data_IF_595800454181
#
_entry.id   IF_595800454181
#
_cell.length_a   1.000
_cell.length_b   1.000
_cell.length_c   1.000
_cell.angle_alpha   90.00
_cell.angle_beta   90.00
_cell.angle_gamma   90.00
#
_symmetry.space_group_name_H-M   'P 1'
#
loop_
_entity.id
_entity.type
_entity.pdbx_description
1 polymer ?
#
# COMPACT_ATOMS: atom_id res chain seq x y z
N UNK A 1 17.36 4.18 10.43
CA UNK A 1 16.30 5.35 10.15
C UNK A 1 16.05 5.12 8.12
N UNK A 2 17.24 4.26 7.53
CA UNK A 2 17.31 4.67 5.65
C UNK A 2 16.05 4.51 5.44
N UNK A 3 14.86 4.00 5.19
CA UNK A 3 13.26 4.19 4.87
C UNK A 3 12.77 5.15 4.51
N UNK A 4 12.90 6.04 5.78
CA UNK A 4 12.55 7.50 5.41
C UNK A 4 13.21 8.42 4.83
N UNK A 5 14.40 8.18 4.16
CA UNK A 5 14.94 9.32 3.04
C UNK A 5 14.76 8.41 1.94
N UNK A 6 14.07 7.47 1.36
CA UNK A 6 12.96 6.88 0.35
C UNK A 6 11.46 7.09 0.54
N UNK A 7 11.19 7.79 1.49
CA UNK A 7 9.81 8.12 0.80
C UNK A 7 9.55 9.33 -0.08
N UNK A 8 10.12 10.27 -0.05
CA UNK A 8 10.23 11.86 -1.31
C UNK A 8 11.24 11.54 -1.99
N UNK A 9 10.88 12.09 -3.19
CA UNK A 9 11.88 11.80 -4.55
C UNK A 9 12.62 10.48 -5.04
N UNK A 10 11.25 9.59 -4.52
CA UNK A 10 11.60 8.27 -4.81
C UNK A 10 10.75 7.59 -6.04
N UNK A 11 11.07 7.13 -7.08
CA UNK A 11 10.09 6.84 -7.99
C UNK A 11 10.85 5.02 -8.56
N UNK A 12 9.69 4.48 -8.66
CA UNK A 12 10.64 2.74 -9.21
C UNK A 12 10.46 3.46 -10.90
N UNK A 13 11.14 2.96 -11.56
CA UNK A 13 11.69 3.09 -12.93
C UNK A 13 11.33 1.63 -13.66
N UNK A 14 9.99 1.37 -14.53
CA UNK A 14 9.95 0.07 -14.95
C UNK A 14 10.82 -0.52 -15.93
N UNK A 15 11.69 -1.60 -15.88
CA UNK A 15 12.09 -2.04 -16.49
C UNK A 15 12.39 -4.09 -17.22
N UNK A 16 13.15 -3.78 -18.00
CA UNK A 16 13.37 -5.54 -18.72
C UNK A 16 14.92 -5.96 -18.36
N UNK A 17 14.91 -7.06 -18.18
CA UNK A 17 14.12 -8.01 -17.45
C UNK A 17 14.18 -8.09 -15.93
N UNK A 18 14.05 -6.98 -15.34
CA UNK A 18 13.91 -6.58 -14.12
C UNK A 18 13.56 -4.72 -14.13
N UNK A 19 12.82 -4.04 -13.17
CA UNK A 19 12.68 -2.74 -12.74
C UNK A 19 13.93 -2.66 -11.78
N UNK A 20 13.93 -1.37 -11.59
CA UNK A 20 14.85 -0.21 -10.95
C UNK A 20 13.96 0.83 -10.20
N UNK A 21 15.03 1.50 -9.29
CA UNK A 21 13.86 2.71 -8.70
C UNK A 21 15.38 4.09 -8.26
N UNK A 22 14.82 4.89 -8.81
CA UNK A 22 14.96 6.31 -8.94
C UNK A 22 15.12 6.53 -7.27
N UNK A 23 16.40 6.78 -6.67
CA UNK A 23 16.63 7.14 -5.20
C UNK A 23 16.95 8.76 -5.12
N UNK A 24 16.73 9.70 -4.42
CA UNK A 24 17.36 10.99 -4.12
C UNK A 24 18.87 11.19 -3.50
N UNK A 25 19.48 11.59 -4.42
CA UNK A 25 20.96 11.69 -4.11
C UNK A 25 20.99 13.06 -3.13
N UNK A 26 22.04 13.05 -2.28
CA UNK A 26 22.35 14.12 -1.37
C UNK A 26 22.48 15.52 -1.82
N UNK A 27 22.67 15.59 -3.65
CA UNK A 27 22.96 16.78 -4.31
C UNK A 27 21.45 17.42 -4.89
N UNK A 28 20.55 16.49 -5.03
CA UNK A 28 19.01 16.76 -5.44
C UNK A 28 18.31 18.01 -4.41
N UNK A 29 17.78 18.42 -5.38
CA UNK A 29 17.33 20.36 -4.91
C UNK A 29 16.02 19.88 -5.65
N UNK A 30 14.93 18.71 -6.16
CA UNK A 30 13.72 18.93 -6.60
C UNK A 30 12.84 20.26 -5.57
N UNK A 31 12.12 21.23 -6.24
CA UNK A 31 11.50 21.91 -5.75
C UNK A 31 9.80 21.68 -5.90
N UNK A 32 9.52 21.01 -6.68
CA UNK A 32 8.05 20.40 -7.07
C UNK A 32 7.64 19.23 -6.55
N UNK A 33 6.31 19.39 -7.02
CA UNK A 33 5.45 18.32 -6.90
C UNK A 33 5.06 17.66 -7.91
N UNK A 34 3.73 16.62 -8.39
CA UNK A 34 3.04 16.74 -9.45
C UNK A 34 1.60 16.40 -8.80
N UNK A 35 0.96 17.64 -9.30
CA UNK A 35 -0.76 17.66 -9.13
C UNK A 35 -1.07 16.36 -10.12
N UNK A 36 -1.81 15.44 -10.14
CA UNK A 36 -2.79 15.28 -10.65
C UNK A 36 -4.63 15.29 -9.95
N UNK A 37 -5.16 16.16 -11.49
CA UNK A 37 -6.41 16.33 -11.12
C UNK A 37 -7.43 15.95 -12.70
N UNK A 38 -7.99 15.42 -12.60
CA UNK A 38 -9.13 14.62 -13.79
C UNK A 38 -8.12 14.31 -15.21
N UNK A 39 -7.14 13.54 -14.61
CA UNK A 39 -6.12 12.44 -14.95
C UNK A 39 -5.16 13.18 -15.82
N UNK A 40 -4.87 14.74 -15.71
CA UNK A 40 -4.20 15.38 -16.09
C UNK A 40 -2.97 15.77 -14.75
N UNK A 41 -2.23 15.92 -15.55
CA UNK A 41 -0.38 16.16 -14.85
C UNK A 41 0.00 17.29 -14.50
N UNK A 42 0.04 18.12 -13.84
CA UNK A 42 0.99 19.67 -13.18
C UNK A 42 1.85 19.81 -12.58
N UNK A 43 3.76 19.70 -12.77
CA UNK A 43 4.47 20.62 -12.10
C UNK A 43 4.15 21.56 -11.26
N UNK A 44 4.01 21.58 -10.16
CA UNK A 44 3.72 22.70 -8.87
C UNK A 44 4.83 22.86 -8.22
N UNK A 45 5.72 24.31 -8.51
CA UNK A 45 6.29 24.34 -7.43
C UNK A 45 6.20 24.47 -6.23
N UNK A 46 6.98 23.92 -5.14
CA UNK A 46 6.29 24.41 -3.42
C UNK A 46 7.27 24.56 -2.52
N UNK A 47 8.71 24.64 -3.30
CA UNK A 47 9.84 25.36 -2.13
C UNK A 47 10.44 26.39 -3.23
N UNK A 48 10.99 27.59 -2.27
CA UNK A 48 11.45 28.62 -2.98
C UNK A 48 12.98 28.36 -3.51
N UNK A 49 13.23 29.37 -3.82
CA UNK A 49 14.89 29.29 -4.23
C UNK A 49 15.94 28.81 -3.21
N UNK A 50 15.60 29.42 -1.64
CA UNK A 50 16.49 28.86 -0.50
C UNK A 50 15.92 27.64 -0.02
N UNK A 51 15.05 26.59 -1.00
CA UNK A 51 14.45 25.80 -0.29
C UNK A 51 13.69 25.61 0.94
N UNK A 52 12.86 26.86 1.48
CA UNK A 52 11.82 26.92 2.07
C UNK A 52 10.66 26.77 1.40
N UNK A 53 9.40 25.97 2.01
CA UNK A 53 7.67 26.09 1.44
C UNK A 53 7.62 26.97 1.28
N UNK A 54 6.77 27.30 0.25
CA UNK A 54 5.28 28.35 -0.12
C UNK A 54 4.72 28.16 1.12
N UNK A 55 3.64 29.86 1.29
CA UNK A 55 2.72 29.87 2.18
C UNK A 55 1.36 29.12 1.49
N UNK A 56 0.43 28.91 2.91
CA UNK A 56 -0.85 28.09 1.98
C UNK A 56 -1.50 29.02 1.53
N UNK A 57 -1.51 30.28 1.27
CA UNK A 57 -2.28 30.86 0.13
C UNK A 57 -2.07 30.47 -1.10
N UNK A 58 -0.18 30.88 -0.83
CA UNK A 58 -0.15 30.48 -2.45
C UNK A 58 0.14 29.04 -2.85
N UNK A 59 0.03 28.21 -1.86
CA UNK A 59 -0.08 26.75 -2.24
C UNK A 59 -1.85 26.48 -2.73
N UNK A 60 -2.43 26.94 -2.61
CA UNK A 60 -3.79 27.38 -2.33
C UNK A 60 -4.02 27.78 -3.88
N UNK A 61 -3.85 28.82 -4.29
CA UNK A 61 -3.81 29.69 -5.44
C UNK A 61 -3.15 28.74 -6.57
N UNK A 62 -1.95 27.87 -6.34
CA UNK A 62 -1.49 27.12 -7.44
C UNK A 62 -2.69 25.97 -7.65
N UNK A 63 -2.90 25.34 -6.82
CA UNK A 63 -3.64 24.05 -6.55
C UNK A 63 -5.61 24.52 -7.74
N UNK A 64 -5.66 25.79 -6.99
CA UNK A 64 -7.07 26.24 -7.84
C UNK A 64 -6.76 26.24 -9.54
N UNK A 65 -5.33 27.29 -9.97
CA UNK A 65 -5.11 27.17 -10.91
C UNK A 65 -4.86 25.62 -11.68
N UNK A 66 -4.97 24.64 -11.12
CA UNK A 66 -4.80 22.74 -11.61
C UNK A 66 -6.03 22.73 -11.79
N UNK A 67 -6.87 23.00 -11.07
CA UNK A 67 -8.47 22.50 -11.11
C UNK A 67 -9.20 23.46 -12.01
N UNK A 68 -8.70 25.02 -12.15
CA UNK A 68 -9.75 25.25 -13.27
C UNK A 68 -9.04 25.58 -14.26
N UNK A 69 -7.90 24.33 -14.93
CA UNK A 69 -6.91 24.25 -16.30
C UNK A 69 -7.00 22.76 -16.62
N UNK A 70 -8.35 22.30 -15.45
CA UNK A 70 -8.21 20.56 -15.76
C UNK A 70 -9.60 20.32 -15.60
N UNK A 71 -10.68 21.11 -16.08
CA UNK A 71 -12.29 20.74 -16.15
C UNK A 71 -12.57 19.54 -16.26
N UNK A 72 -12.40 18.35 -16.73
CA UNK A 72 -12.98 17.31 -17.04
C UNK A 72 -11.79 16.41 -17.13
N UNK A 73 -12.28 14.85 -17.28
CA UNK A 73 -11.45 14.04 -17.38
C UNK A 73 -10.48 13.60 -18.93
N UNK A 74 -9.56 13.29 -19.21
CA UNK A 74 -8.83 12.68 -20.20
C UNK A 74 -8.26 11.15 -20.07
N UNK A 75 -8.39 10.76 -22.04
CA UNK A 75 -6.96 10.06 -21.32
C UNK A 75 -5.58 9.84 -21.31
N UNK A 76 -5.21 9.55 -20.50
CA UNK A 76 -4.18 9.87 -19.57
C UNK A 76 -3.28 8.30 -20.04
N UNK A 77 -1.88 9.09 -19.56
CA UNK A 77 -0.61 7.65 -19.25
C UNK A 77 -0.92 7.38 -17.83
N UNK A 78 -0.99 7.77 -17.00
CA UNK A 78 -1.24 7.78 -15.68
C UNK A 78 -1.83 6.15 -15.63
N UNK A 79 -2.24 5.24 -16.08
CA UNK A 79 -3.23 4.32 -15.70
C UNK A 79 -1.90 3.32 -16.50
N UNK A 80 -1.67 3.72 -17.16
CA UNK A 80 -0.02 2.79 -17.92
C UNK A 80 0.51 2.00 -16.63
N UNK A 81 1.19 3.08 -15.51
CA UNK A 81 2.08 2.36 -14.49
C UNK A 81 0.97 1.51 -13.57
N UNK A 82 -0.71 1.34 -13.73
CA UNK A 82 -0.96 -0.10 -13.25
C UNK A 82 -1.10 -1.26 -14.18
N UNK A 83 -0.54 -1.46 -14.96
CA UNK A 83 -0.37 -2.79 -15.58
C UNK A 83 0.55 -3.80 -15.03
N UNK A 84 0.73 -4.79 -15.93
CA UNK A 84 1.76 -5.26 -15.77
C UNK A 84 3.35 -5.08 -16.10
N UNK A 85 4.31 -5.75 -15.27
CA UNK A 85 5.14 -4.91 -15.30
C UNK A 85 6.22 -4.87 -16.68
N UNK A 86 5.94 -5.95 -17.35
CA UNK A 86 6.69 -5.99 -18.60
C UNK A 86 5.60 -5.32 -19.71
N UNK A 87 4.50 -5.16 -19.67
CA UNK A 87 3.96 -4.16 -20.20
C UNK A 87 3.84 -2.98 -20.30
N UNK A 88 3.80 -2.33 -18.59
CA UNK A 88 4.55 -0.89 -18.81
C UNK A 88 5.70 -0.82 -19.19
N UNK A 89 6.93 -1.45 -19.23
CA UNK A 89 8.04 -1.21 -19.41
C UNK A 89 8.11 -1.16 -20.84
N UNK A 90 7.23 -1.88 -21.42
CA UNK A 90 7.03 -1.63 -23.14
C UNK A 90 7.04 -0.38 -23.10
N UNK A 91 5.67 0.05 -22.84
CA UNK A 91 5.21 1.40 -23.16
C UNK A 91 5.80 2.59 -21.99
N UNK A 92 6.77 2.41 -21.21
CA UNK A 92 7.60 3.68 -20.67
C UNK A 92 8.52 3.62 -21.95
N UNK A 93 8.94 2.54 -21.97
CA UNK A 93 10.16 2.14 -23.26
C UNK A 93 9.36 3.57 -24.29
N UNK A 94 8.24 2.65 -24.80
CA UNK A 94 7.82 3.98 -26.15
C UNK A 94 7.93 5.70 -26.07
N UNK A 95 7.32 5.95 -24.62
CA UNK A 95 7.14 7.02 -24.51
C UNK A 95 8.46 7.89 -23.95
N UNK A 96 9.71 7.13 -23.70
CA UNK A 96 11.02 7.42 -23.39
C UNK A 96 11.55 7.76 -24.94
N UNK A 97 10.37 7.36 -26.24
CA UNK A 97 11.55 7.48 -27.84
C UNK A 97 11.72 8.77 -27.91
N UNK A 98 10.61 9.63 -27.73
CA UNK A 98 10.42 11.39 -28.08
C UNK A 98 11.22 11.77 -26.74
N UNK A 99 12.14 13.06 -27.32
CA UNK A 99 12.98 14.06 -26.51
C UNK A 99 12.43 14.19 -25.33
N UNK A 100 11.05 15.42 -25.66
CA UNK A 100 10.03 15.97 -24.71
C UNK A 100 9.44 15.04 -23.75
N UNK A 101 8.84 13.81 -24.45
CA UNK A 101 7.92 13.30 -23.41
C UNK A 101 9.11 13.04 -22.27
N UNK A 102 10.43 12.35 -22.55
CA UNK A 102 11.36 12.16 -21.75
C UNK A 102 11.55 12.82 -20.78
N UNK A 103 11.50 14.17 -20.61
CA UNK A 103 11.50 15.18 -20.13
C UNK A 103 10.12 15.67 -19.06
N UNK A 104 9.14 14.83 -19.65
CA UNK A 104 7.72 14.72 -18.82
C UNK A 104 7.76 13.80 -17.63
N UNK A 105 8.65 12.78 -18.07
CA UNK A 105 8.97 11.54 -17.51
C UNK A 105 9.83 11.83 -16.09
N UNK A 106 10.79 12.62 -16.41
CA UNK A 106 12.10 12.92 -15.70
C UNK A 106 11.65 13.76 -14.26
N UNK A 107 10.49 14.88 -14.36
CA UNK A 107 9.88 15.61 -13.53
C UNK A 107 8.85 14.91 -12.99
N UNK A 108 8.03 13.64 -13.57
CA UNK A 108 7.25 12.88 -12.71
C UNK A 108 7.89 12.05 -11.77
N UNK A 109 9.28 11.44 -12.36
CA UNK A 109 10.41 10.25 -11.42
C UNK A 109 10.86 10.91 -10.38
N UNK A 110 11.29 12.52 -10.85
CA UNK A 110 12.19 13.55 -9.91
C UNK A 110 11.29 14.46 -8.96
N UNK A 111 9.61 14.85 -8.95
CA UNK A 111 8.93 14.90 -8.15
C UNK A 111 8.85 15.26 -6.74
N UNK A 112 8.74 15.55 -5.52
CA UNK A 112 8.82 15.51 -4.34
C UNK A 112 7.96 14.37 -3.78
N UNK A 113 6.85 14.38 -4.55
CA UNK A 113 5.74 13.44 -4.03
C UNK A 113 4.91 14.11 -4.82
N UNK A 114 3.60 12.93 -5.18
CA UNK A 114 1.92 13.27 -6.35
C UNK A 114 1.13 13.70 -5.08
N UNK A 115 0.29 14.61 -5.36
CA UNK A 115 -1.01 14.89 -5.00
C UNK A 115 -1.70 14.55 -5.98
N UNK A 116 -2.77 13.85 -5.73
CA UNK A 116 -4.12 13.26 -6.38
C UNK A 116 -5.00 13.72 -5.67
N UNK A 117 -5.69 14.94 -6.49
CA UNK A 117 -7.15 15.75 -6.17
C UNK A 117 -8.33 15.13 -7.34
N UNK A 118 -8.83 13.82 -6.23
CA UNK A 118 -9.92 13.02 -6.54
C UNK A 118 -11.38 14.00 -6.78
N UNK A 119 -12.04 13.25 -7.69
CA UNK A 119 -13.26 13.14 -8.12
C UNK A 119 -14.09 12.40 -6.95
N UNK A 120 -15.55 12.46 -7.33
CA UNK A 120 -16.23 11.20 -6.55
C UNK A 120 -16.33 9.89 -6.73
N UNK A 121 -16.40 8.90 -5.96
CA UNK A 121 -15.59 7.77 -6.16
C UNK A 121 -17.19 6.84 -6.90
N UNK A 122 -17.10 6.23 -7.91
CA UNK A 122 -18.32 5.41 -9.01
C UNK A 122 -18.51 4.85 -7.49
N UNK A 123 -20.09 3.95 -8.06
CA UNK A 123 -20.50 2.75 -7.40
C UNK A 123 -19.83 1.41 -7.82
N UNK A 124 -19.05 0.90 -6.88
CA UNK A 124 -18.07 -0.08 -6.79
C UNK A 124 -18.65 -1.55 -6.15
N UNK A 125 -20.24 -1.41 -6.14
CA UNK A 125 -21.05 -2.69 -5.46
C UNK A 125 -20.76 -2.44 -4.45
N UNK A 126 -20.56 -2.00 -3.21
CA UNK A 126 -19.86 -1.49 -1.83
C UNK A 126 -20.95 -0.10 -1.49
N UNK A 127 -21.41 -0.49 -0.48
CA UNK A 127 -22.20 0.64 0.31
C UNK A 127 -21.15 1.17 1.57
N UNK A 128 -20.37 0.27 2.20
CA UNK A 128 -19.66 0.98 2.81
C UNK A 128 -19.14 2.26 3.12
N UNK A 129 -18.84 3.52 3.32
CA UNK A 129 -18.32 4.38 2.92
C UNK A 129 -16.67 4.24 3.32
N UNK A 130 -16.19 3.67 4.24
CA UNK A 130 -14.95 2.95 4.77
C UNK A 130 -14.12 2.39 3.51
N UNK A 131 -15.02 1.08 3.15
CA UNK A 131 -14.77 0.73 1.98
C UNK A 131 -14.38 1.21 0.67
N UNK A 132 -15.52 1.64 0.39
CA UNK A 132 -15.33 2.52 -0.99
C UNK A 132 -14.07 3.43 -0.80
N UNK A 133 -13.92 4.58 0.04
CA UNK A 133 -12.13 4.89 0.51
C UNK A 133 -11.40 4.43 0.21
N UNK A 134 -11.06 3.21 0.86
CA UNK A 134 -9.85 1.79 0.86
C UNK A 134 -10.15 1.42 -0.72
N UNK A 135 -10.95 1.48 -1.47
CA UNK A 135 -11.19 1.09 -3.01
C UNK A 135 -10.27 1.91 -3.52
N UNK A 136 -10.45 3.38 -2.94
CA UNK A 136 -10.16 4.22 -3.98
C UNK A 136 -8.47 5.26 -3.77
N UNK A 137 -8.03 4.55 -2.53
CA UNK A 137 -7.08 4.60 -2.17
C UNK A 137 -6.29 3.68 -2.72
N UNK A 138 -6.01 2.25 -2.97
CA UNK A 138 -5.98 1.32 -3.25
C UNK A 138 -5.78 1.46 -4.60
N UNK A 139 -6.42 1.84 -5.30
CA UNK A 139 -6.90 1.85 -6.97
C UNK A 139 -8.30 2.96 -7.63
N UNK A 140 -7.81 3.57 -6.87
CA UNK A 140 -8.84 5.25 -7.30
C UNK A 140 -10.02 4.77 -8.30
N UNK A 141 -10.38 3.60 -7.88
CA UNK A 141 -12.00 2.93 -7.73
C UNK A 141 -12.18 2.75 -9.82
N UNK A 142 -11.02 3.13 -10.42
CA UNK A 142 -10.77 2.19 -11.57
C UNK A 142 -10.94 2.99 -13.24
N UNK A 143 -11.00 2.73 -14.17
CA UNK A 143 -10.78 3.82 -15.57
C UNK A 143 -11.57 4.35 -16.02
N UNK A 144 -12.65 4.48 -15.21
CA UNK A 144 -14.28 5.96 -15.58
C UNK A 144 -13.96 6.89 -14.22
N UNK A 145 -13.06 6.44 -12.88
CA UNK A 145 -12.66 7.32 -12.45
C UNK A 145 -11.79 7.55 -12.12
N UNK A 146 -11.19 8.19 -10.78
CA UNK A 146 -9.74 8.49 -10.38
C UNK A 146 -8.86 7.27 -10.39
N UNK A 147 -8.76 6.05 -11.38
CA UNK A 147 -7.57 5.27 -11.38
C UNK A 147 -6.68 5.44 -12.47
N UNK A 148 -7.04 6.81 -13.26
CA UNK A 148 -5.91 7.23 -13.92
C UNK A 148 -5.58 8.68 -13.33
N UNK A 149 -5.73 8.82 -12.48
CA UNK A 149 -5.46 10.38 -11.71
C UNK A 149 -4.75 9.64 -10.55
N UNK A 150 -3.30 9.02 -11.13
CA UNK A 150 -2.58 8.18 -10.08
C UNK A 150 -1.36 7.92 -11.13
N UNK A 151 -0.13 7.70 -10.50
CA UNK A 151 1.29 7.01 -10.88
C UNK A 151 1.76 6.33 -10.09
N UNK A 152 1.36 5.43 -10.08
CA UNK A 152 1.88 3.89 -9.66
C UNK A 152 2.99 3.42 -8.93
N UNK A 153 3.78 3.95 -9.63
CA UNK A 153 5.41 3.79 -9.52
C UNK A 153 5.87 4.60 -8.91
N UNK A 154 5.36 5.69 -8.32
CA UNK A 154 5.88 6.87 -7.54
C UNK A 154 5.60 6.03 -5.82
N UNK A 155 6.57 6.38 -5.26
CA UNK A 155 7.07 6.18 -3.78
C UNK A 155 5.60 6.58 -2.56
N UNK A 156 5.47 7.79 -3.16
CA UNK A 156 4.19 8.46 -2.49
C UNK A 156 3.06 9.45 -3.09
N UNK A 157 1.87 8.94 -3.08
CA UNK A 157 0.71 9.53 -3.77
C UNK A 157 0.02 10.12 -2.47
N UNK A 158 -0.22 11.30 -2.42
CA UNK A 158 -0.77 11.62 -1.21
C UNK A 158 -2.41 12.10 -2.11
N UNK A 159 -3.47 11.18 -1.39
CA UNK A 159 -5.07 11.47 -2.56
C UNK A 159 -5.98 12.51 -1.41
N UNK A 160 -6.70 13.23 -2.13
CA UNK A 160 -7.75 14.27 -1.42
C UNK A 160 -9.11 14.09 -2.16
N UNK A 161 -9.98 13.64 -1.67
CA UNK A 161 -11.12 13.57 -2.48
C UNK A 161 -12.18 14.14 -1.81
N UNK A 162 -13.08 14.32 -3.28
CA UNK A 162 -14.21 15.66 -3.15
C UNK A 162 -15.57 15.33 -2.15
N UNK A 163 -15.39 13.82 -2.10
CA UNK A 163 -16.19 13.58 -0.58
C UNK A 163 -15.64 13.39 0.94
N UNK A 164 -14.40 14.29 0.76
CA UNK A 164 -13.75 14.61 1.65
C UNK A 164 -12.85 12.82 2.59
N UNK A 165 -13.08 11.77 1.54
CA UNK A 165 -11.71 11.15 1.51
C UNK A 165 -10.53 11.57 1.56
N UNK A 166 -9.41 11.22 2.08
CA UNK A 166 -8.11 11.14 2.50
C UNK A 166 -7.37 10.29 2.82
N UNK A 167 -6.10 10.33 2.08
CA UNK A 167 -4.77 8.89 2.74
C UNK A 167 -3.93 9.09 1.36
N UNK A 168 -3.59 8.14 1.06
CA UNK A 168 -2.18 7.86 0.03
C UNK A 168 -2.11 6.79 -0.23
N UNK A 169 -1.62 6.62 -1.57
CA UNK A 169 -1.11 5.14 -2.72
C UNK A 169 0.53 5.53 -2.29
N UNK A 170 0.87 4.43 -1.98
CA UNK A 170 2.20 4.52 -1.92
C UNK A 170 3.45 3.31 -1.99
N UNK A 171 4.56 3.12 -3.36
CA UNK A 171 5.27 2.22 -3.85
C UNK A 171 6.13 1.46 -2.86
N UNK A 172 5.92 -0.08 -2.82
CA UNK A 172 6.26 -0.79 -1.48
C UNK A 172 8.26 -1.28 -1.15
N UNK A 173 8.81 -0.30 -3.29
CA UNK A 173 10.27 -0.56 -2.93
C UNK A 173 10.63 0.09 -1.95
N UNK A 174 10.42 1.44 -1.63
CA UNK A 174 11.01 2.48 -1.03
C UNK A 174 11.09 2.37 0.44
N UNK A 175 9.67 1.79 0.84
CA UNK A 175 9.71 1.66 2.46
C UNK A 175 8.37 0.61 2.75
N UNK A 176 8.67 0.14 4.34
CA UNK A 176 7.30 -0.18 5.26
C UNK A 176 6.40 0.65 5.24
N UNK A 177 5.06 0.18 5.72
CA UNK A 177 4.26 0.52 6.20
C UNK A 177 4.34 1.25 7.33
N UNK A 178 5.04 1.26 8.19
CA UNK A 178 5.23 1.59 9.15
C UNK A 178 6.01 3.17 9.21
N UNK A 179 7.01 3.50 8.56
CA UNK A 179 7.61 4.67 8.25
C UNK A 179 6.22 5.76 7.45
N UNK A 180 5.58 4.94 6.42
CA UNK A 180 4.61 5.78 6.19
C UNK A 180 3.32 5.86 7.35
N UNK A 181 3.14 5.55 8.09
CA UNK A 181 2.56 5.60 9.02
C UNK A 181 2.84 6.85 9.64
N UNK A 182 3.73 6.44 10.08
CA UNK A 182 4.61 7.67 11.13
C UNK A 182 4.21 9.03 10.35
N UNK A 183 4.88 8.78 9.27
CA UNK A 183 4.29 10.38 7.98
C UNK A 183 3.37 11.06 8.34
N UNK A 184 1.74 10.15 7.76
CA UNK A 184 0.29 10.47 7.97
C UNK A 184 0.05 11.02 9.67
N UNK A 185 0.50 10.21 10.60
CA UNK A 185 0.37 10.56 11.92
C UNK A 185 1.14 12.10 12.20
N UNK A 186 2.28 12.01 11.64
CA UNK A 186 3.08 13.92 11.84
C UNK A 186 2.14 14.94 10.82
N UNK A 187 1.76 14.33 9.75
CA UNK A 187 0.89 14.84 8.99
C UNK A 187 -0.66 15.69 9.60
N UNK A 188 -0.92 14.40 10.32
CA UNK A 188 -2.54 14.90 10.98
C UNK A 188 -2.41 15.59 12.15
N UNK A 189 -1.04 15.17 13.13
CA UNK A 189 -0.58 16.13 14.18
C UNK A 189 -0.07 17.40 13.83
N UNK A 190 -0.02 17.92 12.49
CA UNK A 190 0.66 19.01 12.17
C UNK A 190 -0.87 19.93 11.76
N UNK A 191 -1.86 19.11 11.14
CA UNK A 191 -2.91 19.95 10.85
C UNK A 191 -4.10 20.11 12.27
N UNK A 192 -3.89 19.41 12.84
CA UNK A 192 -4.68 19.08 14.20
C UNK A 192 -3.94 20.13 14.97
N UNK A 193 -2.96 20.79 15.00
CA UNK A 193 -2.14 22.04 15.58
C UNK A 193 -2.10 23.50 14.77
N UNK A 194 -2.12 23.23 13.73
CA UNK A 194 -2.28 24.36 12.87
C UNK A 194 -3.88 24.68 12.03
N UNK A 195 -5.32 25.06 13.09
CA UNK A 195 -6.07 25.11 12.46
C UNK A 195 -6.18 26.51 11.68
N UNK A 196 -7.03 26.62 10.71
CA UNK A 196 -6.45 27.66 10.15
C UNK A 196 -8.04 29.04 10.33
N UNK A 197 -7.65 29.85 10.36
CA UNK A 197 -9.09 31.26 10.43
C UNK A 197 -8.90 31.09 8.72
N UNK A 198 -9.97 30.73 7.64
CA UNK A 198 -10.23 30.78 6.35
C UNK A 198 -10.21 32.10 5.33
N UNK A 199 -8.92 32.88 5.88
CA UNK A 199 -9.36 34.31 5.38
C UNK A 199 -8.20 34.30 4.34
N UNK A 200 -8.73 33.64 2.79
CA UNK A 200 -8.29 33.48 1.75
C UNK A 200 -8.01 34.97 1.36
N UNK A 201 -7.02 35.18 0.72
CA UNK A 201 -6.44 36.62 0.29
C UNK A 201 -4.88 35.92 -0.63
N UNK A 202 -5.41 36.62 -1.91
CA UNK A 202 -5.06 36.24 -3.10
C UNK A 202 -3.25 36.85 -2.58
N UNK A 203 -2.46 35.91 -2.85
CA UNK A 203 -0.41 36.45 -3.06
C UNK A 203 -0.55 37.66 -3.88
N UNK A 204 1.00 38.28 -3.26
CA UNK A 204 0.84 39.64 -3.51
C UNK A 204 2.12 39.91 -4.37
N UNK A 205 2.44 37.93 -4.50
CA UNK A 205 3.88 38.32 -5.01
C UNK A 205 3.61 37.06 -6.27
N UNK A 206 4.44 37.13 -7.19
CA UNK A 206 4.15 36.32 -8.45
C UNK A 206 5.27 35.10 -8.54
N UNK A 207 4.81 33.67 -8.58
CA UNK A 207 5.06 33.09 -8.70
C UNK A 207 5.36 31.59 -10.02
N UNK A 208 6.32 30.84 -10.07
CA UNK A 208 6.08 30.17 -11.26
C UNK A 208 4.56 28.95 -11.18
N UNK A 209 3.92 30.05 -12.69
CA UNK A 209 2.64 29.02 -12.97
C UNK A 209 2.81 27.59 -13.37
N UNK A 210 1.72 26.92 -12.60
CA UNK A 210 1.92 25.38 -12.99
C UNK A 210 2.15 24.69 -14.40
N UNK A 211 3.17 23.86 -14.61
CA UNK A 211 2.93 23.59 -16.17
C UNK A 211 2.35 22.04 -16.33
N UNK A 212 1.74 22.91 -17.05
CA UNK A 212 0.85 20.90 -17.86
C UNK A 212 1.66 20.03 -18.22
N UNK A 213 1.37 18.80 -18.08
CA UNK A 213 2.47 17.91 -18.44
C UNK A 213 1.80 17.05 -19.98
N UNK A 214 2.04 17.32 -20.84
CA UNK A 214 0.97 16.84 -21.90
C UNK A 214 1.39 15.60 -22.86
N UNK A 215 1.51 14.33 -22.73
CA UNK A 215 2.26 13.78 -23.25
C UNK A 215 2.02 13.24 -24.85
N UNK A 216 2.86 13.25 -25.24
CA UNK A 216 2.51 12.91 -26.99
C UNK A 216 2.01 11.41 -27.00
N UNK A 217 1.13 11.15 -27.30
CA UNK A 217 0.98 9.59 -27.19
C UNK A 217 1.13 9.18 -28.93
N UNK A 218 1.61 7.92 -28.93
CA UNK A 218 1.23 6.91 -30.44
C UNK A 218 0.25 6.03 -30.32
N UNK A 219 -0.39 5.68 -31.35
CA UNK A 219 -1.33 5.05 -31.92
C UNK A 219 -1.52 3.34 -30.83
N UNK A 220 -0.40 2.96 -30.96
CA UNK A 220 0.04 1.91 -29.84
C UNK A 220 0.16 2.34 -28.31
N UNK A 221 0.72 3.61 -27.94
CA UNK A 221 0.52 3.65 -26.15
C UNK A 221 -1.37 4.00 -26.10
N UNK A 222 -1.79 4.66 -27.73
CA UNK A 222 -3.39 5.07 -27.40
C UNK A 222 -4.27 3.26 -27.03
N UNK A 223 -3.80 2.59 -27.62
CA UNK A 223 -4.25 1.23 -27.57
C UNK A 223 -3.83 0.39 -26.01
N UNK A 224 -2.42 1.21 -25.74
CA UNK A 224 -2.14 0.46 -24.50
C UNK A 224 -2.98 1.05 -23.34
N UNK A 225 -3.07 2.08 -23.46
CA UNK A 225 -4.05 3.17 -22.65
C UNK A 225 -5.44 2.42 -21.94
N UNK A 226 -6.01 1.99 -23.54
CA UNK A 226 -7.44 0.88 -23.61
C UNK A 226 -7.03 -0.40 -23.11
N UNK A 227 -5.73 -1.07 -23.17
CA UNK A 227 -5.84 -2.37 -22.51
C UNK A 227 -5.49 -2.49 -20.80
N UNK A 228 -4.79 -1.65 -20.32
CA UNK A 228 -4.58 -1.25 -19.33
C UNK A 228 -5.98 -1.18 -18.31
N UNK A 229 -7.21 -0.05 -18.87
CA UNK A 229 -8.40 0.08 -18.86
C UNK A 229 -9.02 -0.96 -18.91
N UNK A 230 -8.64 -2.29 -19.18
CA UNK A 230 -9.62 -4.09 -19.25
C UNK A 230 -8.58 -4.77 -17.97
N UNK A 231 -7.40 -4.79 -17.85
CA UNK A 231 -6.71 -5.75 -17.52
C UNK A 231 -6.80 -5.21 -15.90
N UNK A 232 -6.82 -4.03 -15.33
CA UNK A 232 -7.24 -3.72 -14.40
C UNK A 232 -8.41 -4.19 -13.48
N UNK A 233 -9.57 -4.17 -14.23
CA UNK A 233 -10.88 -5.10 -14.52
C UNK A 233 -10.72 -6.73 -13.29
N UNK A 234 -9.36 -7.16 -14.02
CA UNK A 234 -9.51 -8.61 -14.29
C UNK A 234 -8.07 -9.27 -13.11
N UNK A 235 -8.10 -10.51 -12.12
CA UNK A 235 -7.32 -11.19 -11.50
C UNK A 235 -7.95 -12.21 -11.57
N UNK A 236 -6.82 -13.57 -11.12
CA UNK A 236 -7.02 -14.80 -10.84
C UNK A 236 -6.06 -16.02 -10.44
N UNK A 237 -5.55 -16.93 -9.75
CA UNK A 237 -6.65 -17.47 -8.70
C UNK A 237 -5.26 -18.54 -8.19
N UNK A 238 -6.13 -19.63 -7.00
CA UNK A 238 -5.53 -20.54 -6.37
C UNK A 238 -4.92 -20.13 -4.73
N UNK A 239 -4.80 -21.59 -4.09
CA UNK A 239 -4.62 -21.64 -2.95
C UNK A 239 -3.20 -22.15 -1.83
N UNK A 240 -2.80 -21.33 -0.50
CA UNK A 240 -1.87 -21.70 0.25
C UNK A 240 -1.53 -21.66 1.99
N UNK A 241 -0.96 -21.49 2.41
CA UNK A 241 -0.35 -20.58 3.87
C UNK A 241 -0.70 -19.35 4.14
N UNK A 242 0.18 -18.83 5.35
CA UNK A 242 -0.23 -17.59 6.00
C UNK A 242 1.30 -17.02 6.14
N UNK A 243 1.55 -15.69 5.55
CA UNK A 243 2.44 -14.64 6.15
C UNK A 243 2.11 -13.60 6.91
N UNK A 244 2.65 -13.23 7.86
CA UNK A 244 2.53 -11.22 8.80
C UNK A 244 4.09 -11.35 8.53
N UNK A 245 4.04 -9.92 8.87
CA UNK A 245 5.74 -9.29 8.40
C UNK A 245 6.09 -8.92 9.91
N UNK A 246 7.37 -9.58 9.73
CA UNK A 246 8.02 -8.85 10.88
C UNK A 246 9.41 -7.82 10.78
N UNK A 247 8.99 -6.99 11.40
CA UNK A 247 10.30 -5.53 10.74
C UNK A 247 11.28 -5.61 11.57
N UNK A 248 12.99 -5.95 10.34
CA UNK A 248 13.57 -6.06 11.09
C UNK A 248 14.74 -4.77 11.26
N UNK A 249 13.66 -3.77 11.75
CA UNK A 249 14.39 -2.23 11.33
C UNK A 249 15.61 -2.21 12.92
N UNK A 250 15.83 -3.21 13.42
CA UNK A 250 17.50 -3.24 14.25
C UNK A 250 18.27 -3.43 13.59
N UNK A 251 18.02 -4.40 12.63
CA UNK A 251 19.48 -3.71 11.67
C UNK A 251 19.81 -3.43 10.72
N UNK A 252 20.82 -3.31 10.14
CA UNK A 252 21.51 -1.98 9.23
C UNK A 252 20.57 -2.53 8.12
N UNK A 253 20.34 -1.37 7.09
CA UNK A 253 19.02 -1.82 6.10
C UNK A 253 17.84 -2.80 6.28
N UNK A 254 17.49 -3.42 7.49
CA UNK A 254 16.52 -4.00 7.68
C UNK A 254 15.45 -3.51 7.22
N UNK A 255 14.88 -4.63 6.77
CA UNK A 255 13.57 -4.91 5.77
C UNK A 255 12.54 -5.68 6.59
N UNK A 256 12.20 -6.58 6.12
CA UNK A 256 11.02 -7.73 7.00
C UNK A 256 11.65 -8.88 7.11
N UNK A 257 11.11 -9.64 8.03
CA UNK A 257 11.00 -11.06 7.51
C UNK A 257 9.38 -11.94 8.10
N UNK A 258 9.34 -12.89 7.49
CA UNK A 258 8.32 -13.61 7.75
C UNK A 258 7.85 -14.36 9.04
N UNK A 259 6.58 -13.32 9.93
CA UNK A 259 6.20 -14.82 11.13
C UNK A 259 5.09 -15.28 10.36
N UNK A 260 5.15 -16.37 10.70
CA UNK A 260 4.28 -17.96 10.34
C UNK A 260 3.29 -18.59 11.35
N UNK A 261 1.95 -17.58 11.06
CA UNK A 261 1.07 -17.47 12.24
C UNK A 261 0.46 -18.30 12.38
N UNK A 262 0.44 -19.33 11.19
CA UNK A 262 -0.34 -20.83 11.38
C UNK A 262 0.94 -21.63 12.03
N UNK A 263 0.10 -21.98 13.43
CA UNK A 263 0.93 -22.70 14.03
C UNK A 263 0.27 -24.30 14.34
N UNK A 264 0.89 -25.29 14.88
CA UNK A 264 -0.09 -26.69 15.88
C UNK A 264 -0.43 -26.14 16.43
N UNK A 265 -0.47 -25.32 17.92
CA UNK A 265 -1.25 -24.33 18.72
C UNK A 265 -2.42 -23.69 18.08
N UNK A 266 -1.60 -23.04 16.96
CA UNK A 266 -2.75 -21.67 16.67
C UNK A 266 -4.36 -23.12 15.62
N UNK A 267 -3.87 -24.13 15.69
CA UNK A 267 -4.68 -25.52 14.69
C UNK A 267 -5.60 -26.16 15.67
N UNK A 268 -4.89 -26.30 16.91
CA UNK A 268 -5.23 -26.70 18.09
C UNK A 268 -6.38 -26.36 19.33
N UNK A 269 -5.97 -24.88 19.03
CA UNK A 269 -7.11 -23.57 19.23
C UNK A 269 -7.85 -23.58 18.75
N UNK A 270 -8.07 -23.48 17.43
CA UNK A 270 -8.99 -23.29 16.24
C UNK A 270 -10.02 -24.37 16.39
N UNK A 271 -9.21 -25.91 16.44
CA UNK A 271 -9.79 -27.17 16.39
C UNK A 271 -11.27 -27.18 17.89
N UNK A 272 -10.01 -26.84 18.81
CA UNK A 272 -10.77 -26.22 20.61
C UNK A 272 -12.41 -25.47 20.47
N UNK A 273 -12.16 -24.44 19.77
CA UNK A 273 -13.13 -23.38 19.80
C UNK A 273 -14.19 -24.00 18.60
N UNK A 274 -14.12 -24.30 17.93
CA UNK A 274 -14.50 -25.36 17.03
C UNK A 274 -15.50 -26.52 17.60
N UNK A 275 -14.96 -27.10 18.51
CA UNK A 275 -15.30 -28.41 19.57
C UNK A 275 -16.75 -27.86 20.23
N UNK A 276 -17.98 -28.37 20.00
CA UNK A 276 -18.94 -28.86 20.98
C UNK A 276 -18.63 -29.84 22.01
N UNK A 277 -17.75 -30.49 22.43
CA UNK A 277 -17.57 -31.01 23.48
C UNK A 277 -16.08 -30.57 24.48
N UNK A 278 -15.48 -29.30 23.74
CA UNK A 278 -14.14 -28.93 24.61
C UNK A 278 -14.67 -28.10 25.78
N UNK A 279 -14.38 -28.09 27.09
CA UNK A 279 -14.70 -27.33 27.63
C UNK A 279 -13.91 -26.13 27.69
N UNK A 280 -14.65 -24.68 28.12
CA UNK A 280 -14.17 -23.43 28.49
C UNK A 280 -12.63 -23.30 29.19
N UNK A 281 -12.27 -23.78 29.59
CA UNK A 281 -11.28 -24.36 29.89
C UNK A 281 -9.88 -24.76 29.47
N UNK A 282 -10.52 -25.93 28.70
CA UNK A 282 -9.27 -26.31 27.31
C UNK A 282 -9.29 -25.33 26.58
N UNK A 283 -10.22 -24.78 26.16
CA UNK A 283 -10.32 -23.64 25.22
C UNK A 283 -9.95 -22.27 25.45
N UNK A 284 -9.77 -22.01 26.61
CA UNK A 284 -9.00 -20.46 27.57
C UNK A 284 -7.15 -21.29 27.09
N UNK A 285 -7.28 -22.83 27.92
CA UNK A 285 -5.61 -22.86 27.83
C UNK A 285 -5.01 -23.33 26.17
N UNK A 286 -5.61 -23.65 25.41
CA UNK A 286 -5.72 -23.93 23.67
C UNK A 286 -4.99 -22.08 23.38
N UNK A 287 -5.84 -21.15 23.73
CA UNK A 287 -6.06 -19.64 23.42
C UNK A 287 -4.89 -19.21 23.88
N UNK A 288 -4.30 -19.70 25.23
CA UNK A 288 -3.27 -18.66 25.49
C UNK A 288 -1.44 -19.90 25.11
N UNK A 289 -1.89 -20.89 25.03
CA UNK A 289 -0.54 -21.80 24.12
C UNK A 289 -0.51 -21.11 22.73
N UNK A 290 -1.21 -20.63 21.71
CA UNK A 290 -1.54 -20.11 21.00
C UNK A 290 -0.81 -18.56 20.84
N UNK A 291 -1.39 -17.76 22.02
CA UNK A 291 -0.79 -16.60 21.86
C UNK A 291 0.47 -16.53 22.06
N UNK A 292 0.89 -17.43 23.25
CA UNK A 292 2.34 -17.55 23.48
C UNK A 292 3.09 -18.17 22.47
N UNK A 293 2.98 -18.92 21.48
CA UNK A 293 4.11 -19.34 20.90
C UNK A 293 3.88 -18.35 19.52
N UNK A 294 2.94 -17.89 18.78
CA UNK A 294 3.06 -16.50 18.19
C UNK A 294 3.46 -15.63 18.30
N UNK A 295 3.69 -15.16 19.64
CA UNK A 295 4.47 -13.75 20.66
C UNK A 295 5.93 -14.50 20.36
N UNK A 296 6.35 -15.89 20.81
CA UNK A 296 7.66 -16.30 21.20
C UNK A 296 8.23 -16.29 19.39
N UNK A 297 7.39 -16.71 18.53
CA UNK A 297 7.63 -16.77 17.14
C UNK A 297 8.26 -15.13 16.77
N UNK A 298 7.67 -14.47 17.06
CA UNK A 298 7.82 -13.14 16.52
C UNK A 298 8.76 -12.75 16.96
N UNK A 299 8.79 -12.82 18.24
CA UNK A 299 10.41 -12.03 18.84
C UNK A 299 11.18 -12.33 18.33
N UNK A 300 11.45 -14.42 17.76
CA UNK A 300 12.50 -14.83 17.06
C UNK A 300 12.60 -13.70 15.68
N UNK A 301 11.55 -13.52 15.31
CA UNK A 301 11.58 -12.73 13.38
C UNK A 301 12.38 -11.60 13.78
N UNK A 302 12.06 -10.85 14.65
CA UNK A 302 12.26 -9.36 14.70
C UNK A 302 13.81 -9.27 15.50
N UNK A 303 14.39 -10.75 15.94
CA UNK A 303 15.68 -10.91 16.22
C UNK A 303 16.27 -11.01 14.49
N UNK A 304 15.69 -11.78 13.74
CA UNK A 304 16.38 -11.91 12.83
C UNK A 304 16.67 -13.53 12.62
N UNK A 305 16.10 -14.39 13.53
CA UNK A 305 15.64 -15.60 13.49
C UNK A 305 14.71 -16.59 12.90
N UNK A 306 14.45 -16.17 12.03
CA UNK A 306 13.13 -16.54 10.89
C UNK A 306 13.60 -17.18 9.68
N UNK A 307 12.96 -18.25 9.87
CA UNK A 307 13.31 -18.87 8.05
C UNK A 307 13.46 -18.57 7.11
N UNK A 308 12.12 -17.64 6.65
CA UNK A 308 11.98 -17.48 5.35
C UNK A 308 13.25 -16.68 4.61
N UNK A 309 13.83 -15.50 4.93
CA UNK A 309 14.56 -14.98 4.23
C UNK A 309 16.10 -15.50 4.41
N UNK A 310 16.32 -16.15 4.95
CA UNK A 310 17.22 -17.28 5.32
C UNK A 310 17.41 -18.64 4.39
N UNK A 311 15.83 -19.15 3.73
CA UNK A 311 15.95 -19.80 2.63
C UNK A 311 15.75 -19.25 1.69
N UNK A 312 15.30 -18.36 1.07
CA UNK A 312 15.36 -17.19 0.12
C UNK A 312 17.25 -17.34 -0.22
N UNK A 313 17.83 -16.47 1.00
CA UNK A 313 19.05 -16.10 0.55
C UNK A 313 19.92 -17.40 0.23
N UNK A 314 19.40 -18.78 0.61
CA UNK A 314 20.33 -20.40 0.48
C UNK A 314 19.78 -20.54 -1.00
N UNK A 315 18.51 -19.65 -1.54
CA UNK A 315 18.06 -19.98 -2.73
C UNK A 315 18.89 -19.49 -3.69
N UNK A 316 19.13 -18.25 -3.53
CA UNK A 316 19.76 -17.37 -4.42
C UNK A 316 21.08 -17.31 -4.78
N UNK A 317 21.98 -17.73 -3.12
CA UNK A 317 23.33 -18.05 -3.37
C UNK A 317 23.70 -19.17 -4.15
N UNK A 318 22.89 -20.01 -4.16
CA UNK A 318 23.04 -20.76 -5.08
C UNK A 318 22.73 -21.41 -6.69
N UNK A 319 21.84 -20.01 -7.41
CA UNK A 319 21.59 -18.75 -8.80
C UNK A 319 22.91 -18.32 -8.99
N UNK A 320 23.27 -17.46 -7.83
CA UNK A 320 24.46 -16.55 -7.94
C UNK A 320 25.73 -17.67 -8.95
N UNK A 321 25.82 -18.48 -7.65
CA UNK A 321 27.21 -19.47 -7.77
C UNK A 321 26.97 -20.60 -9.27
N UNK A 322 25.54 -20.20 -10.16
CA UNK A 322 25.37 -21.56 -10.98
C UNK A 322 25.45 -22.37 -10.79
N UNK A 323 25.07 -22.98 -9.28
CA UNK A 323 24.44 -24.21 -8.57
C UNK A 323 23.43 -24.87 -9.34
N UNK A 324 23.27 -25.89 -9.15
CA UNK A 324 21.60 -26.48 -9.52
C UNK A 324 20.86 -26.29 -7.92
N UNK A 325 20.07 -25.62 -7.67
CA UNK A 325 18.95 -25.19 -6.82
C UNK A 325 18.51 -26.58 -6.04
N UNK A 326 18.64 -26.49 -4.54
CA UNK A 326 18.77 -27.36 -3.98
C UNK A 326 16.95 -28.22 -4.14
N UNK A 327 16.90 -29.38 -4.06
CA UNK A 327 15.42 -29.77 -4.32
C UNK A 327 14.74 -30.07 -3.47
N UNK A 328 14.87 -29.22 -1.99
CA UNK A 328 14.22 -28.65 -0.94
C UNK A 328 13.05 -27.45 -1.96
N UNK A 329 13.60 -26.64 -3.14
CA UNK A 329 13.36 -25.54 -3.18
C UNK A 329 12.15 -26.09 -4.01
N UNK A 330 12.05 -27.21 -4.68
CA UNK A 330 11.27 -27.78 -5.69
C UNK A 330 10.34 -28.78 -4.60
N UNK A 331 10.02 -29.05 -3.83
CA UNK A 331 9.55 -30.17 -2.89
C UNK A 331 8.06 -29.59 -2.92
N UNK A 332 6.76 -30.23 -3.14
CA UNK A 332 5.56 -29.61 -3.00
C UNK A 332 5.44 -28.90 -1.49
N UNK A 333 5.76 -29.51 -0.54
CA UNK A 333 5.38 -28.85 0.81
C UNK A 333 6.17 -27.44 1.21
N UNK A 334 7.29 -27.34 0.49
CA UNK A 334 7.74 -25.87 0.21
C UNK A 334 7.20 -25.15 -0.76
N UNK A 335 6.66 -25.39 -1.73
CA UNK A 335 5.72 -24.75 -2.42
C UNK A 335 4.65 -24.38 -1.91
N UNK A 336 3.99 -25.05 -1.14
CA UNK A 336 2.67 -25.15 -0.54
C UNK A 336 2.98 -23.91 0.78
N UNK A 337 4.00 -23.90 1.42
CA UNK A 337 4.45 -22.55 2.44
C UNK A 337 4.58 -21.84 2.42
N UNK A 338 4.72 -21.31 0.98
CA UNK A 338 5.38 -20.04 -0.03
C UNK A 338 4.65 -19.20 -0.58
N UNK A 339 3.20 -20.08 -0.89
CA UNK A 339 2.21 -19.41 -1.35
C UNK A 339 1.47 -19.03 -0.37
N UNK A 340 1.07 -17.84 -0.05
CA UNK A 340 0.32 -16.96 1.04
C UNK A 340 -1.15 -16.75 0.79
N UNK A 341 -2.14 -17.62 1.11
CA UNK A 341 -3.44 -17.38 1.14
C UNK A 341 -3.81 -15.88 2.24
N UNK A 342 -3.58 -16.00 3.30
CA UNK A 342 -3.84 -14.91 4.10
C UNK A 342 -2.13 -14.33 4.37
N UNK A 343 -2.54 -13.18 3.89
CA UNK A 343 -1.03 -11.83 3.93
C UNK A 343 -1.61 -11.24 5.01
N UNK A 344 -0.68 -10.85 6.08
CA UNK A 344 -1.30 -10.02 7.20
C UNK A 344 0.14 -8.58 7.22
N UNK A 345 -0.61 -7.55 7.76
CA UNK A 345 0.55 -6.56 8.69
C UNK A 345 0.03 -6.23 9.66
N UNK A 346 0.01 -5.99 10.81
CA UNK A 346 -0.29 -5.03 11.74
C UNK A 346 0.60 -3.63 10.92
N UNK A 347 0.00 -2.63 11.28
CA UNK A 347 0.39 -1.20 11.06
C UNK A 347 0.04 0.12 12.25
N UNK A 348 0.33 0.43 13.33
CA UNK A 348 0.39 0.84 14.40
C UNK A 348 0.30 2.25 13.90
N UNK A 349 -1.06 3.07 14.07
CA UNK A 349 -1.37 4.67 13.65
C UNK A 349 -1.81 5.27 14.74
N UNK A 350 -1.83 6.62 15.88
CA UNK A 350 -1.81 6.78 16.52
C UNK A 350 -3.77 7.73 16.03
N UNK A 351 -3.25 8.29 14.76
CA UNK A 351 -4.51 8.62 13.67
C UNK A 351 -5.53 7.37 13.96
N UNK A 352 -6.70 7.86 13.38
CA UNK A 352 -7.82 6.80 13.03
C UNK A 352 -7.61 6.35 11.78
N UNK A 353 -6.96 5.47 11.41
CA UNK A 353 -6.41 5.18 10.12
C UNK A 353 -6.12 3.55 9.87
N UNK A 354 -6.16 2.94 8.78
CA UNK A 354 -5.41 2.12 8.50
C UNK A 354 -4.84 1.73 7.16
N UNK A 355 -3.65 0.78 6.39
CA UNK A 355 -3.36 0.38 5.41
C UNK A 355 -4.20 -0.14 4.79
N UNK A 356 -4.32 -0.32 3.61
CA UNK A 356 -4.97 -1.96 2.97
C UNK A 356 -4.12 -2.09 1.55
N UNK A 357 -4.29 -3.26 1.32
CA UNK A 357 -3.53 -3.69 0.03
C UNK A 357 -4.52 -4.92 -0.31
N UNK A 358 -4.51 -5.55 -1.58
CA UNK A 358 -4.44 -7.05 -2.21
C UNK A 358 -4.46 -8.01 -1.89
N UNK A 359 -4.72 -9.48 -1.66
CA UNK A 359 -4.44 -10.84 -1.43
C UNK A 359 -3.10 -10.51 -2.39
N UNK A 360 -1.73 -11.57 -2.27
CA UNK A 360 -0.56 -11.65 -2.64
C UNK A 360 -0.78 -13.34 -3.44
N UNK A 361 -1.72 -13.90 -3.30
CA UNK A 361 -2.31 -15.23 -3.67
C UNK A 361 -3.73 -14.78 -4.54
N UNK A 362 -4.38 -15.91 -5.70
CA UNK A 362 -5.33 -14.72 -5.81
C UNK A 362 -6.68 -15.66 -5.49
N UNK A 363 -6.62 -16.59 -4.77
CA UNK A 363 -7.59 -16.93 -3.74
C UNK A 363 -7.34 -16.50 -2.29
N UNK A 364 -6.59 -15.60 -1.30
CA UNK A 364 -6.09 -15.24 -0.76
C UNK A 364 -7.00 -13.62 -0.48
N UNK A 365 -6.79 -13.87 1.18
CA UNK A 365 -7.18 -12.18 1.66
C UNK A 365 -6.17 -11.40 2.11
N UNK A 366 -5.65 -10.07 1.60
CA UNK A 366 -4.83 -9.37 2.31
C UNK A 366 -5.44 -8.86 3.32
N UNK A 367 -4.87 -8.01 4.79
CA UNK A 367 -5.17 -8.21 5.90
C UNK A 367 -4.31 -7.29 6.64
N UNK A 368 -4.77 -6.03 6.61
CA UNK A 368 -4.04 -5.20 7.13
C UNK A 368 -4.95 -4.60 8.74
N UNK A 369 -4.37 -4.29 9.76
CA UNK A 369 -4.60 -3.73 10.93
C UNK A 369 -3.98 -2.82 11.83
N UNK A 370 -4.72 -1.87 12.55
CA UNK A 370 -4.39 -0.78 13.11
C UNK A 370 -5.14 -0.65 14.66
N UNK A 371 -4.71 -1.54 15.86
CA UNK A 371 -5.07 -2.01 17.31
C UNK A 371 -4.80 -0.96 17.72
N UNK A 372 -5.65 -0.04 18.37
CA UNK A 372 -5.87 1.02 19.36
C UNK A 372 -6.23 0.66 20.58
N UNK A 373 -6.17 1.65 21.59
CA UNK A 373 -6.77 1.37 22.94
C UNK A 373 -7.99 1.57 23.11
N UNK A 374 -9.24 1.33 22.48
CA UNK A 374 -10.85 0.50 22.27
C UNK A 374 -11.15 0.15 21.15
N UNK A 375 -10.42 0.36 20.12
CA UNK A 375 -11.00 -0.55 19.16
C UNK A 375 -9.73 -0.81 18.05
N UNK A 376 -9.81 -1.80 17.17
CA UNK A 376 -9.04 -2.51 15.95
C UNK A 376 -9.41 -1.65 14.71
N UNK A 377 -9.30 -0.97 14.40
CA UNK A 377 -9.42 -0.92 12.56
C UNK A 377 -8.69 -2.07 11.87
N UNK A 378 -10.08 -3.00 10.41
CA UNK A 378 -8.96 -3.95 9.93
C UNK A 378 -9.81 -3.66 8.40
N UNK A 379 -8.91 -3.70 7.42
CA UNK A 379 -9.12 -3.52 6.35
C UNK A 379 -8.70 -4.95 5.76
N UNK A 380 -9.72 -5.55 4.86
CA UNK A 380 -9.50 -7.01 4.74
C UNK A 380 -9.97 -6.84 2.73
N UNK A 381 -9.04 -7.36 2.15
CA UNK A 381 -9.35 -7.75 0.66
C UNK A 381 -9.49 -9.07 0.28
N UNK A 382 -10.14 -9.37 -0.46
CA UNK A 382 -10.26 -10.56 -1.68
C UNK A 382 -10.71 -10.41 -3.04
N UNK A 383 -10.37 -11.50 -4.17
CA UNK A 383 -10.54 -11.39 -4.91
C UNK A 383 -12.05 -11.81 -5.29
N UNK A 384 -13.08 -10.90 -5.85
CA UNK A 384 -14.40 -11.31 -6.53
C UNK A 384 -14.44 -12.21 -7.12
N UNK A 385 -13.41 -12.71 -8.20
CA UNK A 385 -13.22 -13.54 -8.99
C UNK A 385 -13.63 -15.09 -8.81
N UNK A 386 -12.81 -15.66 -7.33
CA UNK A 386 -12.39 -16.42 -6.62
C UNK A 386 -14.28 -17.20 -5.85
N UNK A 387 -14.45 -18.19 -5.99
CA UNK A 387 -15.81 -18.21 -5.62
C UNK A 387 -16.12 -18.77 -4.44
N UNK A 388 -14.72 -19.01 -3.74
CA UNK A 388 -14.63 -19.94 -2.26
C UNK A 388 -14.08 -18.15 -1.19
N UNK A 389 -13.60 -17.63 -1.83
CA UNK A 389 -13.21 -15.86 -1.41
C UNK A 389 -14.26 -15.07 -1.09
N UNK A 390 -14.75 -14.66 0.48
CA UNK A 390 -15.69 -13.31 0.42
C UNK A 390 -14.65 -12.57 1.78
N UNK A 391 -14.43 -10.78 1.28
CA UNK A 391 -13.85 -10.56 2.29
C UNK A 391 -15.49 -10.21 3.47
N UNK A 392 -16.26 -10.12 3.48
CA UNK A 392 -17.60 -9.78 4.27
C UNK A 392 -18.00 -10.94 4.45
N UNK A 393 -17.57 -12.27 4.66
CA UNK A 393 -18.20 -13.38 5.38
C UNK A 393 -16.52 -13.83 5.80
N UNK A 394 -15.58 -12.76 5.74
CA UNK A 394 -14.30 -13.02 6.32
C UNK A 394 -14.34 -12.39 8.00
N UNK A 395 -14.79 -10.97 7.44
CA UNK A 395 -15.34 -9.96 8.41
C UNK A 395 -16.14 -10.62 9.42
N UNK A 396 -16.82 -10.87 8.83
CA UNK A 396 -18.03 -12.03 9.96
C UNK A 396 -17.45 -12.86 11.00
N UNK A 397 -16.85 -13.66 10.05
CA UNK A 397 -15.85 -14.58 10.71
C UNK A 397 -14.99 -14.37 12.14
N UNK A 398 -14.25 -13.36 11.53
CA UNK A 398 -12.93 -12.67 12.23
C UNK A 398 -13.80 -11.77 13.59
N UNK A 399 -14.73 -11.42 13.30
CA UNK A 399 -15.96 -10.29 14.42
C UNK A 399 -15.89 -11.34 15.24
N UNK A 400 -16.51 -12.04 15.09
CA UNK A 400 -17.00 -13.76 15.56
C UNK A 400 -15.94 -13.77 16.25
N UNK A 401 -15.07 -14.51 15.89
CA UNK A 401 -13.86 -15.43 16.76
C UNK A 401 -13.08 -14.67 17.74
N UNK A 402 -13.24 -13.46 17.13
CA UNK A 402 -12.82 -11.97 18.42
C UNK A 402 -13.86 -11.96 19.58
N UNK A 403 -14.51 -11.92 19.65
CA UNK A 403 -16.02 -12.07 20.20
C UNK A 403 -15.82 -13.36 21.33
N UNK A 404 -15.63 -14.14 20.55
CA UNK A 404 -15.53 -16.12 21.24
C UNK A 404 -14.04 -15.98 22.25
N UNK A 405 -13.33 -15.28 21.88
CA UNK A 405 -11.76 -15.73 22.36
C UNK A 405 -12.12 -14.62 23.22
N UNK A 406 -12.91 -13.33 23.44
CA UNK A 406 -12.85 -11.99 24.29
C UNK A 406 -13.76 -13.57 25.55
N UNK A 407 -15.12 -14.06 25.46
CA UNK A 407 -15.80 -14.26 26.05
C UNK A 407 -15.42 -15.75 26.78
N UNK A 408 -14.77 -16.51 26.32
CA UNK A 408 -13.53 -17.43 26.74
C UNK A 408 -12.68 -16.69 27.78
N UNK A 409 -11.81 -15.63 27.48
CA UNK A 409 -10.98 -15.36 28.42
C UNK A 409 -11.58 -14.75 30.04
N UNK A 410 -12.81 -13.69 29.66
CA UNK A 410 -13.44 -13.25 30.51
C UNK A 410 -14.47 -14.05 31.46
N UNK A 411 -14.91 -15.40 31.09
CA UNK A 411 -14.77 -16.71 31.95
C UNK A 411 -13.92 -17.18 32.71
N UNK A 412 -13.21 -17.11 31.86
CA UNK A 412 -11.67 -17.90 33.00
C UNK A 412 -11.24 -16.73 34.13
N UNK A 413 -11.43 -15.24 33.83
CA UNK A 413 -10.61 -14.45 34.61
C UNK A 413 -12.15 -14.50 35.71
N UNK A 414 -12.82 -14.32 35.44
CA UNK A 414 -14.26 -14.45 36.58
C UNK A 414 -14.02 -15.47 37.38
N UNK A 415 -13.70 -16.85 36.84
CA UNK A 415 -12.99 -17.77 37.87
C UNK A 415 -11.88 -18.11 38.69
N UNK A 416 -10.75 -16.92 37.83
CA UNK A 416 -9.75 -16.66 38.74
C UNK A 416 -9.55 -15.66 40.11
N UNK A 417 -11.36 -15.28 40.44
CA UNK A 417 -11.41 -14.23 41.52
C UNK A 417 -12.72 -15.02 42.24
N UNK A 418 -12.96 -15.79 42.28
CA UNK A 418 -13.66 -17.47 42.99
C UNK A 418 -13.20 -18.21 43.55
#
# INVERSE_FOLDING_TARGET
MGQYYRIFRTCRIPGLPEDSAYFPEPTDRSRHIVVVHNNEFFSVTILDENMRALDENQLLSQLRFVVEESPRPTKTVGILTSENRDTWAKYHRLLSQDPYNMKLLDVIEKSLFVLCLDGPAPDLGVTDKQSISGLQMVHGGGSRASGGNRWFDKALQLVVGSGGEVGCCYEHCSAEGGPVAYLLDYIYEYIGKHPQDLNYSLPTVTFPVPLKLEFKLTPEVEQGIETACKNLDKLHKTPGAHYESAGLRKFIHGRTETIRSCSQESVDFAMKMLSGTATNEEKYRALLAAINYHKNYAIECVNGHGVDRHLLGLKLIAVENGLEVPALFKDPAYIRSTHFRISTSQVPMRSDGVLSFGPVVPDGYGICYNPRNLNINFSISAFRSHPETSAKKFQEALYKSLQDMHDVAARAHLKSKL
#
